data_IF_034798074452
#
_entry.id   IF_034798074452
#
_cell.length_a   1.000
_cell.length_b   1.000
_cell.length_c   1.000
_cell.angle_alpha   90.00
_cell.angle_beta   90.00
_cell.angle_gamma   90.00
#
_symmetry.space_group_name_H-M   'P 1'
#
loop_
_entity.id
_entity.type
_entity.pdbx_description
1 polymer ?
#
# COMPACT_ATOMS: atom_id res chain seq x y z
N UNK A 1 -6.37 7.51 -19.01
CA UNK A 1 -5.11 6.73 -18.76
C UNK A 1 -5.20 4.98 -19.05
N UNK A 2 -4.47 4.65 -19.81
CA UNK A 2 -4.70 2.88 -20.29
C UNK A 2 -4.21 2.22 -19.09
N UNK A 3 -5.33 1.19 -18.99
CA UNK A 3 -5.55 0.41 -17.69
C UNK A 3 -4.08 -0.55 -17.27
N UNK A 4 -2.96 -0.28 -18.43
CA UNK A 4 -1.54 -1.08 -18.10
C UNK A 4 -1.12 -0.46 -17.05
N UNK A 5 -1.11 1.16 -17.26
CA UNK A 5 -0.14 1.97 -16.61
C UNK A 5 -0.94 2.48 -15.69
N UNK A 6 -2.41 2.14 -15.21
CA UNK A 6 -2.90 1.93 -13.94
C UNK A 6 -2.75 0.74 -12.99
N UNK A 7 -2.68 -0.46 -13.53
CA UNK A 7 -2.40 -1.00 -12.94
C UNK A 7 -0.38 -1.02 -12.79
N UNK A 8 0.15 -0.66 -13.70
CA UNK A 8 1.70 -0.50 -13.21
C UNK A 8 1.91 0.34 -12.13
N UNK A 9 1.76 1.16 -12.38
CA UNK A 9 1.56 2.39 -10.71
C UNK A 9 0.85 1.53 -9.57
N UNK A 10 -0.26 0.95 -9.58
CA UNK A 10 -0.63 0.75 -8.10
C UNK A 10 0.90 -0.73 -8.27
N UNK A 11 1.34 -1.54 -9.02
CA UNK A 11 2.05 -2.62 -8.30
C UNK A 11 3.46 -1.71 -8.43
N UNK A 12 3.33 -0.44 -8.42
CA UNK A 12 4.52 0.40 -7.96
C UNK A 12 5.02 0.57 -6.71
N UNK A 13 3.38 1.10 -6.05
CA UNK A 13 3.30 1.59 -5.20
C UNK A 13 3.33 0.02 -4.02
N UNK A 14 2.73 -0.41 -4.19
CA UNK A 14 2.78 -2.22 -3.74
C UNK A 14 3.90 -2.54 -3.77
N UNK A 15 4.74 -2.52 -4.55
CA UNK A 15 5.99 -2.91 -4.22
C UNK A 15 7.02 -1.95 -3.07
N UNK A 16 6.87 -0.47 -3.56
CA UNK A 16 7.15 0.12 -2.44
C UNK A 16 7.00 0.21 -1.45
N UNK A 17 5.89 0.27 -0.63
CA UNK A 17 4.85 -0.03 0.63
C UNK A 17 6.06 -1.29 1.29
N UNK A 18 6.20 -2.39 0.42
CA UNK A 18 6.81 -3.84 0.83
C UNK A 18 7.95 -3.66 1.04
N UNK A 19 8.44 -2.77 0.24
CA UNK A 19 10.46 -2.14 0.37
C UNK A 19 10.61 -1.07 1.93
N UNK A 20 9.46 0.11 2.47
CA UNK A 20 9.49 0.28 3.40
C UNK A 20 8.93 -0.25 4.41
N UNK A 21 8.18 -1.38 4.33
CA UNK A 21 7.83 -2.08 5.92
C UNK A 21 9.27 -3.37 5.99
N UNK A 22 9.66 -3.71 4.96
CA UNK A 22 10.77 -4.67 5.07
C UNK A 22 11.59 -3.87 5.72
N UNK A 23 12.28 -2.34 5.39
CA UNK A 23 13.43 -1.86 6.10
C UNK A 23 13.21 -1.01 7.38
N UNK A 24 11.56 -0.59 7.42
CA UNK A 24 11.36 -0.88 9.25
C UNK A 24 11.63 -2.18 9.71
N UNK A 25 11.41 -3.13 9.37
CA UNK A 25 11.66 -4.64 9.97
C UNK A 25 13.09 -4.48 10.56
N UNK A 26 13.88 -4.30 9.59
CA UNK A 26 15.49 -4.40 9.63
C UNK A 26 15.66 -3.09 10.71
N UNK A 27 15.31 -2.14 10.73
CA UNK A 27 15.83 -1.33 11.82
C UNK A 27 15.65 -1.43 12.98
N UNK A 28 14.04 -1.66 13.12
CA UNK A 28 13.72 -2.10 14.57
C UNK A 28 13.91 -4.01 14.78
N UNK A 29 15.00 -3.97 14.14
CA UNK A 29 15.58 -5.57 14.67
C UNK A 29 15.81 -5.88 15.87
N UNK A 30 15.99 -4.86 16.91
CA UNK A 30 16.05 -5.32 18.52
C UNK A 30 14.67 -5.42 19.31
N UNK A 31 13.53 -4.50 18.19
CA UNK A 31 12.21 -5.06 18.97
C UNK A 31 11.28 -6.07 18.24
N UNK A 32 11.29 -7.04 18.81
CA UNK A 32 10.79 -8.53 17.81
C UNK A 32 9.66 -8.13 17.58
N UNK A 33 8.88 -7.60 18.23
CA UNK A 33 7.26 -7.19 18.05
C UNK A 33 6.80 -6.25 16.48
N UNK A 34 8.01 -4.56 16.91
CA UNK A 34 7.47 -4.35 15.82
C UNK A 34 8.25 -4.82 14.49
N UNK A 35 9.37 -5.38 14.54
CA UNK A 35 9.83 -6.27 13.67
C UNK A 35 9.30 -7.07 13.05
N UNK A 36 8.57 -8.06 13.57
CA UNK A 36 7.89 -9.26 13.03
C UNK A 36 6.12 -8.06 12.52
N UNK A 37 6.11 -7.33 12.90
CA UNK A 37 4.76 -6.76 12.65
C UNK A 37 5.19 -5.93 10.96
N UNK A 38 6.41 -5.18 10.99
CA UNK A 38 6.82 -4.72 9.62
C UNK A 38 6.96 -6.08 8.79
N UNK A 39 7.40 -6.83 9.05
CA UNK A 39 7.91 -8.24 8.13
C UNK A 39 6.88 -8.27 7.28
N UNK A 40 5.71 -9.01 8.31
CA UNK A 40 4.17 -9.53 8.30
C UNK A 40 4.00 -8.54 6.83
N UNK A 41 3.61 -7.42 7.31
CA UNK A 41 3.28 -6.64 6.54
C UNK A 41 4.21 -6.23 5.06
N UNK A 42 5.63 -6.10 4.86
CA UNK A 42 6.22 -6.29 3.93
C UNK A 42 5.97 -7.69 2.71
N UNK A 43 5.31 -8.87 3.67
CA UNK A 43 5.13 -10.19 2.82
C UNK A 43 3.86 -9.96 2.29
N UNK A 44 3.26 -8.88 2.71
CA UNK A 44 1.80 -8.84 1.99
C UNK A 44 1.33 -7.97 0.72
N UNK A 45 2.12 -7.24 1.15
CA UNK A 45 2.51 -6.32 -0.19
C UNK A 45 3.44 -6.79 -1.73
N UNK A 46 4.35 -8.03 -1.06
CA UNK A 46 4.99 -8.44 -1.92
C UNK A 46 3.93 -9.17 -2.69
N UNK A 47 3.14 -10.06 -2.10
CA UNK A 47 1.48 -10.67 -2.60
C UNK A 47 0.87 -9.54 -3.44
N UNK A 48 0.77 -8.86 -2.95
CA UNK A 48 -0.09 -7.59 -3.73
C UNK A 48 -0.14 -7.18 -4.79
N UNK A 49 1.83 -6.78 -4.81
CA UNK A 49 2.29 -6.32 -5.94
C UNK A 49 2.46 -7.76 -6.96
N UNK A 50 2.91 -8.84 -6.49
CA UNK A 50 2.84 -10.10 -7.47
C UNK A 50 1.03 -10.64 -8.16
N UNK A 51 -0.04 -9.79 -7.38
CA UNK A 51 -0.97 -10.20 -8.01
C UNK A 51 -1.23 -8.79 -8.70
N UNK A 52 -0.96 -7.48 -8.85
CA UNK A 52 -1.39 -6.99 -9.73
C UNK A 52 -0.46 -7.11 -11.03
N UNK A 53 0.73 -7.30 -10.98
CA UNK A 53 1.66 -8.01 -11.86
C UNK A 53 0.96 -8.76 -12.86
N UNK A 54 0.56 -9.99 -12.08
CA UNK A 54 0.06 -10.84 -12.86
C UNK A 54 -1.58 -10.37 -13.81
N UNK A 55 -2.11 -9.47 -12.92
CA UNK A 55 -3.30 -9.13 -14.31
C UNK A 55 -2.83 -7.72 -15.07
N UNK A 56 -2.02 -7.35 -15.20
CA UNK A 56 -1.30 -6.47 -15.69
C UNK A 56 -0.85 -7.23 -17.21
N UNK A 57 0.11 -8.32 -16.38
CA UNK A 57 0.26 -9.30 -17.69
C UNK A 57 -0.92 -9.89 -18.99
N UNK A 58 -2.42 -9.97 -17.95
CA UNK A 58 -3.21 -10.55 -18.49
C UNK A 58 -3.80 -9.20 -19.76
N UNK A 59 -4.07 -8.51 -19.06
CA UNK A 59 -4.31 -7.19 -19.99
C UNK A 59 -3.73 -7.09 -20.64
N UNK A 60 -2.17 -6.92 -21.08
CA UNK A 60 -1.36 -6.79 -22.32
C UNK A 60 -1.66 -7.91 -23.02
N UNK A 61 -1.91 -8.94 -22.91
CA UNK A 61 -2.12 -10.09 -23.97
C UNK A 61 -3.65 -9.87 -24.68
N UNK A 62 -4.54 -9.45 -23.80
CA UNK A 62 -5.81 -9.54 -24.46
C UNK A 62 -6.15 -7.62 -24.66
N UNK A 63 -6.52 -7.63 -25.84
CA UNK A 63 -5.91 -6.27 -26.54
C UNK A 63 -7.81 -5.67 -26.19
N UNK A 64 -8.70 -6.83 -26.15
CA UNK A 64 -10.19 -6.36 -25.86
C UNK A 64 -10.27 -5.67 -24.24
N UNK A 65 -9.23 -5.44 -23.31
CA UNK A 65 -9.30 -5.26 -21.96
C UNK A 65 -8.07 -3.52 -21.88
N UNK A 66 -7.83 -3.17 -22.69
CA UNK A 66 -7.12 -1.85 -23.17
C UNK A 66 -8.18 -1.04 -23.46
N UNK A 67 -8.27 -0.35 -22.15
CA UNK A 67 -9.46 0.75 -22.17
C UNK A 67 -8.76 2.43 -21.44
N UNK A 68 -9.10 3.30 -21.78
CA UNK A 68 -8.89 4.67 -20.47
C UNK A 68 -9.70 4.33 -19.48
N UNK A 69 -8.94 4.71 -18.41
CA UNK A 69 -9.38 5.13 -16.90
C UNK A 69 -9.34 6.38 -16.43
N UNK A 70 -9.93 7.68 -15.90
CA UNK A 70 -10.34 8.63 -15.24
C UNK A 70 -9.75 8.36 -13.95
N UNK A 71 -8.27 8.23 -13.67
CA UNK A 71 -7.88 8.35 -12.14
C UNK A 71 -7.25 9.08 -11.76
N UNK A 72 -7.44 9.83 -10.95
CA UNK A 72 -6.56 10.64 -10.08
C UNK A 72 -4.90 10.22 -9.93
N UNK A 73 -4.50 10.53 -10.63
CA UNK A 73 -2.54 9.90 -10.56
C UNK A 73 -2.13 10.44 -9.45
N UNK A 74 -2.35 11.92 -9.12
CA UNK A 74 -1.86 12.63 -8.08
C UNK A 74 -1.70 11.93 -6.73
N UNK A 75 -2.42 12.01 -6.50
CA UNK A 75 -2.95 10.82 -4.83
C UNK A 75 -1.98 9.37 -5.06
N UNK A 76 -1.18 8.79 -5.70
CA UNK A 76 -0.60 7.66 -5.76
C UNK A 76 0.72 8.00 -6.20
N UNK A 77 1.33 9.29 -6.75
CA UNK A 77 2.49 9.80 -7.24
C UNK A 77 2.92 10.31 -5.69
N UNK A 78 2.19 11.11 -5.32
CA UNK A 78 2.03 11.77 -3.68
C UNK A 78 2.89 10.59 -2.84
N UNK A 79 1.89 9.88 -3.14
CA UNK A 79 1.93 8.40 -1.76
C UNK A 79 3.77 7.61 -2.13
N UNK A 80 3.91 7.53 -3.46
CA UNK A 80 5.06 6.70 -3.99
C UNK A 80 6.36 7.98 -3.60
N UNK A 81 6.06 9.25 -3.85
CA UNK A 81 7.23 10.08 -3.25
C UNK A 81 6.89 10.10 -1.69
N UNK A 82 6.00 9.99 -0.98
CA UNK A 82 6.35 10.18 0.00
C UNK A 82 6.89 8.89 0.86
N UNK A 83 6.83 7.98 0.47
CA UNK A 83 7.27 6.47 0.73
C UNK A 83 9.13 6.44 0.43
N UNK A 84 9.53 7.24 -0.83
CA UNK A 84 10.72 7.56 -1.41
C UNK A 84 11.61 9.02 0.32
N UNK A 85 10.72 9.61 0.12
CA UNK A 85 11.26 10.55 1.23
C UNK A 85 10.97 9.57 2.26
N UNK A 86 10.27 9.07 3.16
CA UNK A 86 10.54 8.25 4.25
C UNK A 86 12.09 7.43 4.04
N UNK A 87 11.97 6.81 3.39
CA UNK A 87 12.96 6.01 3.22
C UNK A 87 14.98 6.54 3.20
N UNK A 88 14.56 7.79 2.57
CA UNK A 88 15.59 8.68 2.05
C UNK A 88 16.14 9.68 3.81
N UNK A 89 15.13 9.56 4.52
CA UNK A 89 15.13 10.57 5.64
C UNK A 89 16.88 10.64 6.88
N UNK A 90 17.12 11.36 6.73
CA UNK A 90 18.55 11.42 7.86
C UNK A 90 18.13 11.02 9.22
N UNK A 91 18.29 9.88 9.27
CA UNK A 91 17.92 9.45 10.87
C UNK A 91 16.99 8.09 10.60
N UNK A 92 17.38 7.52 12.06
CA UNK A 92 16.54 5.90 12.12
C UNK A 92 15.60 6.49 12.85
N UNK A 93 14.31 5.98 11.74
CA UNK A 93 12.82 6.62 12.50
C UNK A 93 12.30 5.75 13.40
N UNK A 94 12.15 6.24 14.66
CA UNK A 94 11.36 6.10 15.83
C UNK A 94 10.11 4.85 15.42
N UNK A 95 9.48 4.12 16.46
CA UNK A 95 8.98 3.15 16.39
C UNK A 95 7.53 4.10 16.58
N UNK A 96 7.62 4.95 17.22
CA UNK A 96 6.10 5.63 16.70
C UNK A 96 5.99 6.22 15.62
N UNK A 97 7.32 7.09 15.05
CA UNK A 97 7.16 7.51 13.83
C UNK A 97 6.90 7.07 12.59
N UNK A 98 7.43 5.70 12.87
CA UNK A 98 7.16 4.63 11.72
C UNK A 98 5.54 3.98 11.47
N UNK A 99 5.20 3.97 13.28
CA UNK A 99 3.86 3.88 13.07
C UNK A 99 2.16 4.71 12.63
N UNK A 100 3.02 5.82 12.81
CA UNK A 100 2.10 7.04 12.34
C UNK A 100 2.70 7.16 10.95
N UNK A 101 3.18 7.41 10.42
CA UNK A 101 3.59 7.48 9.13
C UNK A 101 2.79 6.28 8.33
N UNK A 102 3.18 4.70 8.89
CA UNK A 102 2.37 3.97 8.46
C UNK A 102 0.62 4.25 8.07
N UNK A 103 0.10 3.78 9.50
CA UNK A 103 -1.05 4.46 9.35
C UNK A 103 -1.74 5.13 8.32
N UNK A 104 -1.01 6.66 8.15
CA UNK A 104 -1.47 7.34 7.44
C UNK A 104 -1.58 6.68 5.70
N UNK A 105 -0.11 6.01 5.61
CA UNK A 105 -0.12 5.76 4.44
C UNK A 105 -1.32 4.43 4.18
N UNK A 106 -1.57 3.63 4.76
CA UNK A 106 -2.87 2.70 4.87
C UNK A 106 -4.05 3.07 5.07
N UNK A 107 -3.98 4.31 5.18
CA UNK A 107 -5.66 5.06 5.50
C UNK A 107 -5.61 5.72 3.99
N UNK A 108 -4.79 5.85 3.62
CA UNK A 108 -4.93 6.83 2.01
C UNK A 108 -5.57 6.68 1.52
N UNK A 109 -6.98 7.44 0.83
CA UNK A 109 -8.01 7.50 -0.01
C UNK A 109 -7.15 6.89 -1.29
N UNK A 110 -6.05 7.35 -1.88
CA UNK A 110 -5.69 7.02 -3.28
C UNK A 110 -5.82 5.55 -3.46
N UNK A 111 -5.37 4.72 -2.80
CA UNK A 111 -5.43 3.51 -2.90
C UNK A 111 -6.80 3.07 -3.11
N UNK A 112 -7.94 3.17 -2.34
CA UNK A 112 -8.84 2.66 -2.27
C UNK A 112 -9.68 3.10 -3.58
N UNK A 113 -9.83 5.02 -3.59
CA UNK A 113 -10.13 5.12 -5.16
C UNK A 113 -9.30 4.45 -6.18
N UNK A 114 -8.33 4.43 -6.67
CA UNK A 114 -7.62 3.04 -7.37
C UNK A 114 -8.13 1.99 -7.72
N UNK A 115 -8.55 1.11 -6.68
CA UNK A 115 -8.96 -0.22 -6.48
C UNK A 115 -10.43 0.10 -7.18
N UNK A 116 -11.27 1.17 -6.35
CA UNK A 116 -12.43 1.06 -7.11
C UNK A 116 -12.92 1.59 -8.24
N UNK A 117 -11.85 2.58 -9.23
CA UNK A 117 -11.86 3.11 -10.19
C UNK A 117 -11.82 1.40 -11.00
N UNK A 118 -10.61 0.99 -10.93
CA UNK A 118 -10.54 -0.47 -11.62
C UNK A 118 -11.22 -1.54 -11.83
N UNK A 119 -12.08 -1.82 -10.66
CA UNK A 119 -13.12 -2.76 -10.52
C UNK A 119 -14.07 -2.06 -11.17
N UNK A 120 -14.91 -0.91 -11.36
CA UNK A 120 -15.62 -0.05 -12.39
C UNK A 120 -15.44 -0.53 -13.31
N UNK A 121 -14.50 -0.29 -14.18
CA UNK A 121 -13.79 -0.72 -15.36
C UNK A 121 -13.63 -2.11 -15.82
N UNK A 122 -13.29 -3.13 -15.03
CA UNK A 122 -13.20 -4.07 -15.05
C UNK A 122 -13.84 -5.12 -14.36
N UNK A 123 -14.78 -5.92 -14.26
CA UNK A 123 -15.13 -6.58 -13.05
C UNK A 123 -14.08 -8.21 -13.01
N UNK A 124 -13.50 -8.59 -13.68
CA UNK A 124 -12.62 -9.48 -13.95
C UNK A 124 -11.27 -9.15 -12.94
N UNK A 125 -11.04 -7.90 -12.94
CA UNK A 125 -10.30 -7.32 -11.92
C UNK A 125 -10.71 -7.12 -10.50
N UNK A 126 -12.16 -6.43 -10.63
CA UNK A 126 -12.73 -6.35 -9.18
C UNK A 126 -12.91 -7.73 -8.41
N UNK A 127 -12.57 -8.95 -8.63
CA UNK A 127 -12.46 -9.87 -7.34
C UNK A 127 -11.10 -9.87 -6.82
N UNK A 128 -9.90 -9.56 -7.88
CA UNK A 128 -8.66 -9.59 -7.48
C UNK A 128 -8.45 -8.27 -6.02
N UNK A 129 -8.88 -6.79 -6.60
CA UNK A 129 -8.83 -5.84 -5.63
C UNK A 129 -9.91 -6.13 -4.73
N UNK A 130 -11.16 -6.85 -4.60
CA UNK A 130 -11.41 -7.22 -3.69
C UNK A 130 -10.60 -7.70 -2.49
N UNK A 131 -10.06 -8.86 -2.90
CA UNK A 131 -8.58 -9.56 -1.86
C UNK A 131 -7.62 -8.71 -1.75
N UNK A 132 -7.39 -8.10 -1.81
CA UNK A 132 -6.39 -6.65 -1.70
C UNK A 132 -6.93 -5.73 -0.99
N UNK A 133 -8.17 -5.51 -1.04
CA UNK A 133 -8.77 -4.28 -0.23
C UNK A 133 -8.97 -5.13 1.53
N UNK A 134 -9.13 -5.96 1.22
CA UNK A 134 -9.28 -7.03 2.85
C UNK A 134 -8.22 -7.07 3.50
N UNK A 135 -6.91 -7.16 2.73
CA UNK A 135 -5.40 -6.82 3.48
C UNK A 135 -5.09 -5.67 3.86
N UNK A 136 -5.41 -4.65 3.54
CA UNK A 136 -5.05 -3.36 3.89
C UNK A 136 -6.24 -3.17 5.28
N UNK A 137 -6.96 -3.50 5.42
CA UNK A 137 -8.14 -3.36 7.25
C UNK A 137 -7.30 -3.92 7.92
N UNK A 138 -6.68 -5.24 7.76
CA UNK A 138 -5.54 -5.70 8.58
C UNK A 138 -4.71 -5.33 8.87
N UNK A 139 -3.70 -4.67 8.30
CA UNK A 139 -2.50 -3.43 7.91
C UNK A 139 -2.73 -2.57 9.06
N UNK A 140 -3.76 -1.79 8.80
CA UNK A 140 -4.77 -0.51 9.78
C UNK A 140 -4.81 -1.10 11.36
N UNK A 141 -5.44 -2.33 11.39
CA UNK A 141 -5.75 -3.10 12.43
C UNK A 141 -4.63 -3.56 13.59
N UNK A 142 -3.22 -4.18 13.07
CA UNK A 142 -1.96 -4.75 13.22
C UNK A 142 -1.46 -3.48 13.22
N UNK A 143 -1.15 -1.96 13.04
CA UNK A 143 -0.76 -1.05 13.24
C UNK A 143 -1.12 -0.26 14.67
N UNK A 144 -2.42 0.00 14.51
CA UNK A 144 -3.39 0.27 15.87
C UNK A 144 -3.09 -0.39 16.92
N UNK A 145 -3.58 -1.53 16.72
CA UNK A 145 -3.45 -2.75 17.73
C UNK A 145 -1.88 -2.09 18.45
N UNK A 146 -1.01 -2.55 17.76
CA UNK A 146 0.58 -2.06 17.96
C UNK A 146 1.10 -0.76 18.79
N UNK A 147 0.25 0.15 18.29
CA UNK A 147 0.53 1.28 19.32
C UNK A 147 -0.38 1.36 20.19
N UNK A 148 -1.30 0.77 20.00
CA UNK A 148 -2.56 0.92 21.53
C UNK A 148 -1.69 -0.01 22.30
N UNK A 149 -0.90 -1.06 22.23
CA UNK A 149 -0.49 -1.78 23.21
C UNK A 149 1.04 -0.70 23.49
N UNK A 150 1.52 0.12 23.08
CA UNK A 150 2.57 0.77 23.04
C UNK A 150 2.12 2.56 24.20
N UNK A 151 0.98 2.59 24.29
CA UNK A 151 0.55 3.88 24.57
C UNK A 151 0.96 4.45 23.69
N UNK A 152 1.52 4.65 22.09
CA UNK A 152 1.24 5.65 20.93
C UNK A 152 0.00 5.96 20.72
N UNK A 153 -0.55 7.37 20.84
CA UNK A 153 -1.42 7.95 20.07
C UNK A 153 -1.63 8.43 18.79
N UNK A 154 -1.58 7.53 17.79
CA UNK A 154 -1.71 7.84 16.31
C UNK A 154 -2.95 8.84 16.06
N UNK A 155 -2.83 9.20 14.48
CA UNK A 155 -3.87 10.53 14.35
C UNK A 155 -4.81 9.45 13.84
N UNK A 156 -5.70 10.33 14.15
CA UNK A 156 -7.63 10.22 13.75
C UNK A 156 -7.41 10.21 12.60
N UNK A 157 -8.59 9.32 11.75
CA UNK A 157 -8.99 9.38 10.79
C UNK A 157 -9.76 11.18 10.33
N UNK A 158 -9.05 11.66 9.21
CA UNK A 158 -9.46 13.04 8.42
C UNK A 158 -11.23 12.58 8.24
N UNK A 159 -11.76 13.77 9.12
CA UNK A 159 -13.54 13.45 9.05
C UNK A 159 -13.54 13.71 7.36
N UNK A 160 -14.56 12.56 7.24
CA UNK A 160 -14.65 12.88 5.55
C UNK A 160 -15.86 13.64 5.14
#
# INVERSE_FOLDING_TARGET
>A
MNIDAALRKLGDLERSLADLYLWYSEVFSSDPEAAFAFFKMASEEKGHASLVEYQRRMVQKTSAHSFDLDIDLGSIEAALEKVKVLRASPGIPTVDDALRETLLMERSAAESHYRNALKSANPEIGRLLDALGGEDRLHVTRVSELARRRGITLPEPAAA
#
